data_IF_695367405557
#
_entry.id   IF_695367405557
#
_cell.length_a   1.000
_cell.length_b   1.000
_cell.length_c   1.000
_cell.angle_alpha   90.00
_cell.angle_beta   90.00
_cell.angle_gamma   90.00
#
_symmetry.space_group_name_H-M   'P 1'
#
loop_
_entity.id
_entity.type
_entity.pdbx_description
1 polymer ?
#
# COMPACT_ATOMS: atom_id res chain seq x y z
N UNK A 1 -9.20 -3.51 9.40
CA UNK A 1 -8.21 -2.67 10.21
C UNK A 1 -8.75 -1.07 10.50
N UNK A 2 -9.44 -0.50 10.11
CA UNK A 2 -9.76 1.08 10.14
C UNK A 2 -10.05 1.34 11.61
N UNK A 3 -10.98 0.14 11.94
CA UNK A 3 -11.13 0.25 13.63
C UNK A 3 -9.88 -0.03 14.54
N UNK A 4 -9.00 -0.19 14.03
CA UNK A 4 -7.58 -0.09 15.08
C UNK A 4 -6.61 0.72 14.85
N UNK A 5 -6.23 1.10 13.41
CA UNK A 5 -5.29 1.81 12.84
C UNK A 5 -5.53 3.50 13.06
N UNK A 6 -4.56 4.14 13.17
CA UNK A 6 -4.50 5.98 13.56
C UNK A 6 -4.67 6.30 12.04
N UNK A 7 -4.02 5.27 10.96
CA UNK A 7 -4.08 5.89 9.65
C UNK A 7 -3.57 4.69 8.68
N UNK A 8 -4.41 4.80 7.41
CA UNK A 8 -4.65 3.38 6.81
C UNK A 8 -4.47 4.14 5.37
N UNK A 9 -2.91 4.00 5.34
CA UNK A 9 -2.68 4.47 3.22
C UNK A 9 -3.09 3.70 2.50
N UNK A 10 -4.04 3.84 1.64
CA UNK A 10 -4.23 2.68 0.32
C UNK A 10 -2.98 3.33 -0.81
N UNK A 11 -2.13 2.55 -1.81
CA UNK A 11 -1.77 2.65 -3.07
C UNK A 11 -1.87 1.49 -3.85
N UNK A 12 -1.35 1.48 -5.13
CA UNK A 12 -1.22 0.56 -5.43
C UNK A 12 -2.34 0.31 -6.71
N UNK A 13 -2.83 -0.50 -7.38
CA UNK A 13 -4.03 -0.85 -8.14
C UNK A 13 -5.31 -0.51 -6.87
N UNK A 14 -5.64 -1.09 -6.10
CA UNK A 14 -6.26 -0.92 -4.94
C UNK A 14 -6.88 0.71 -5.10
N UNK A 15 -6.00 1.91 -5.51
CA UNK A 15 -6.53 3.03 -4.82
C UNK A 15 -7.45 3.21 -5.94
N UNK A 16 -7.44 2.79 -7.15
CA UNK A 16 -7.80 3.33 -8.08
C UNK A 16 -9.89 2.88 -7.78
N UNK A 17 -10.19 1.80 -7.46
CA UNK A 17 -11.07 1.54 -6.46
C UNK A 17 -12.06 2.47 -5.67
N UNK A 18 -10.81 2.96 -4.96
CA UNK A 18 -11.59 4.14 -3.71
C UNK A 18 -11.56 5.75 -4.37
N UNK A 19 -10.76 6.07 -5.35
CA UNK A 19 -10.65 7.02 -5.76
C UNK A 19 -12.30 7.24 -7.07
N UNK A 20 -12.27 5.74 -8.13
CA UNK A 20 -13.75 5.97 -8.31
C UNK A 20 -15.11 5.65 -7.64
N UNK A 21 -14.69 5.51 -6.12
CA UNK A 21 -16.06 5.43 -5.33
C UNK A 21 -16.14 6.81 -4.66
N UNK A 22 -14.89 7.90 -4.89
CA UNK A 22 -15.27 9.38 -4.80
C UNK A 22 -15.97 10.16 -6.06
N UNK A 23 -16.12 9.43 -6.82
CA UNK A 23 -16.91 9.98 -8.44
C UNK A 23 -15.74 10.59 -9.36
N UNK A 24 -14.38 9.82 -8.95
CA UNK A 24 -13.53 10.26 -10.00
C UNK A 24 -13.01 9.58 -11.06
N UNK A 25 -12.82 10.05 -12.37
CA UNK A 25 -12.39 9.42 -13.34
C UNK A 25 -10.96 8.79 -13.14
N UNK A 26 -10.90 7.19 -13.49
CA UNK A 26 -9.35 6.46 -13.40
C UNK A 26 -9.47 5.93 -14.71
N UNK A 27 -9.96 6.33 -15.88
CA UNK A 27 -9.40 6.41 -16.69
C UNK A 27 -9.32 4.40 -17.40
N UNK A 28 -8.42 3.76 -17.60
CA UNK A 28 -8.23 2.04 -17.44
C UNK A 28 -7.62 1.70 -17.00
N UNK A 29 -7.02 1.88 -15.16
CA UNK A 29 -6.87 1.74 -14.40
C UNK A 29 -7.34 0.26 -14.04
N UNK A 30 -6.55 -0.03 -13.18
CA UNK A 30 -7.53 -1.51 -12.35
C UNK A 30 -8.64 -1.19 -11.31
N UNK A 31 -9.90 -1.35 -12.07
CA UNK A 31 -11.09 -0.90 -11.35
C UNK A 31 -11.67 -2.58 -11.06
N UNK A 32 -12.50 -2.29 -9.67
CA UNK A 32 -13.27 -3.41 -9.04
C UNK A 32 -14.37 -3.05 -8.84
N UNK A 33 -15.34 -2.51 -9.67
CA UNK A 33 -16.91 -2.46 -10.13
C UNK A 33 -17.64 -2.66 -8.74
N UNK A 34 -17.54 -4.18 -8.62
CA UNK A 34 -18.48 -4.65 -7.62
C UNK A 34 -18.12 -4.52 -5.93
N UNK A 35 -16.90 -3.64 -6.22
CA UNK A 35 -16.35 -2.81 -4.68
C UNK A 35 -16.69 -1.82 -4.42
N UNK A 36 -17.19 -1.41 -5.76
CA UNK A 36 -17.30 0.71 -5.73
C UNK A 36 -18.29 0.56 -4.11
N UNK A 37 -19.37 0.44 -4.04
CA UNK A 37 -20.58 0.49 -2.88
C UNK A 37 -19.52 -0.13 -1.61
N UNK A 38 -18.80 -0.95 -1.29
CA UNK A 38 -17.93 -1.32 -0.28
C UNK A 38 -16.78 -0.14 -0.01
N UNK A 39 -15.91 0.49 -0.59
CA UNK A 39 -15.13 1.34 -0.72
C UNK A 39 -15.77 2.36 -0.39
N UNK A 40 -17.19 3.21 -0.74
CA UNK A 40 -17.81 4.47 -0.74
C UNK A 40 -17.92 4.41 1.00
N UNK A 41 -18.77 3.48 1.04
CA UNK A 41 -19.26 2.98 2.86
C UNK A 41 -17.86 3.09 3.17
N UNK A 42 -16.81 2.44 3.40
CA UNK A 42 -15.76 2.66 4.15
C UNK A 42 -15.23 4.28 3.93
N UNK A 43 -15.19 4.85 2.67
CA UNK A 43 -14.67 6.15 2.76
C UNK A 43 -16.11 7.12 4.02
N UNK A 44 -17.09 6.68 3.98
CA UNK A 44 -17.87 7.99 4.23
C UNK A 44 -18.24 7.32 5.97
N UNK A 45 -17.23 6.29 6.20
CA UNK A 45 -17.47 5.77 8.09
C UNK A 45 -15.86 5.67 8.56
N UNK A 46 -14.96 5.72 7.51
CA UNK A 46 -13.54 6.16 7.81
C UNK A 46 -12.35 7.04 7.23
N UNK A 47 -13.35 7.83 6.51
CA UNK A 47 -12.65 9.16 5.50
C UNK A 47 -11.46 9.44 6.18
N UNK A 48 -11.97 10.02 7.82
CA UNK A 48 -10.20 10.46 8.22
C UNK A 48 -9.15 9.70 8.63
N UNK A 49 -9.09 8.25 8.36
CA UNK A 49 -8.23 7.55 8.97
C UNK A 49 -7.90 7.07 7.20
N UNK A 50 -8.80 6.89 6.42
CA UNK A 50 -7.82 6.69 4.76
C UNK A 50 -7.11 7.72 4.67
N UNK A 51 -6.35 7.47 3.86
CA UNK A 51 -5.47 8.47 3.19
C UNK A 51 -5.14 7.28 1.24
N UNK A 52 -5.18 8.35 0.86
CA UNK A 52 -5.58 8.11 -0.83
C UNK A 52 -4.13 8.92 -1.63
N UNK A 53 -3.71 8.11 -2.80
CA UNK A 53 -2.67 9.15 -3.23
C UNK A 53 -3.47 10.80 -4.15
N UNK A 54 -2.73 11.65 -4.05
CA UNK A 54 -3.37 12.70 -4.77
C UNK A 54 -2.31 13.12 -6.32
N UNK A 55 -1.79 12.51 -6.63
CA UNK A 55 -0.55 12.81 -7.87
C UNK A 55 -0.60 11.00 -7.98
N UNK A 56 -0.68 10.94 -9.83
CA UNK A 56 -0.64 9.33 -9.90
C UNK A 56 0.10 9.18 -11.30
N UNK A 57 0.94 7.91 -11.43
CA UNK A 57 2.19 8.19 -12.64
C UNK A 57 1.52 7.66 -13.44
N UNK A 58 0.99 7.95 -14.55
CA UNK A 58 0.18 7.35 -15.73
C UNK A 58 0.89 6.99 -16.78
N UNK A 59 0.18 6.06 -17.94
CA UNK A 59 0.82 5.80 -18.99
C UNK A 59 0.17 4.88 -19.96
N UNK A 60 0.07 4.90 -21.01
CA UNK A 60 -0.96 4.28 -22.24
C UNK A 60 -1.10 2.78 -22.17
N UNK A 61 -0.18 2.21 -21.91
CA UNK A 61 0.16 0.57 -21.70
C UNK A 61 0.90 0.09 -20.50
N UNK A 62 0.79 -0.69 -20.02
CA UNK A 62 1.31 -1.58 -18.94
C UNK A 62 2.24 -2.89 -19.61
N UNK A 63 3.43 -1.56 -19.84
CA UNK A 63 4.95 -2.32 -20.26
C UNK A 63 5.82 -1.40 -19.30
N UNK A 64 7.21 -1.78 -19.79
CA UNK A 64 8.39 -1.28 -18.93
C UNK A 64 8.70 0.32 -19.33
N UNK A 65 8.40 0.10 -20.97
CA UNK A 65 8.94 1.37 -21.87
C UNK A 65 8.16 1.78 -22.45
N UNK A 66 6.91 2.02 -21.81
CA UNK A 66 5.81 2.88 -21.62
C UNK A 66 6.21 4.23 -21.33
N UNK A 67 5.61 5.40 -22.00
CA UNK A 67 6.04 6.81 -21.37
C UNK A 67 5.38 6.96 -19.98
N UNK A 68 5.76 7.29 -19.20
CA UNK A 68 5.42 7.99 -17.92
C UNK A 68 4.97 9.63 -18.05
N UNK A 69 4.04 10.08 -17.10
CA UNK A 69 3.69 11.07 -16.80
C UNK A 69 3.18 11.32 -15.23
N UNK A 70 3.19 12.26 -14.62
CA UNK A 70 2.29 12.57 -13.34
C UNK A 70 1.07 13.77 -13.72
N UNK A 71 0.26 12.95 -13.30
CA UNK A 71 -0.99 14.08 -13.14
C UNK A 71 -1.64 13.47 -11.79
N UNK A 72 -2.39 14.93 -11.67
CA UNK A 72 -3.34 14.71 -10.02
C UNK A 72 -4.27 14.07 -10.62
N UNK A 73 -4.85 12.91 -8.83
CA UNK A 73 -5.50 11.94 -9.11
C UNK A 73 -7.15 12.12 -9.31
N UNK A 74 -7.58 13.69 -9.39
CA UNK A 74 -8.34 13.79 -10.02
C UNK A 74 -8.71 14.37 -11.67
N UNK A 75 -7.62 14.29 -12.20
CA UNK A 75 -7.06 14.48 -13.47
C UNK A 75 -6.50 12.83 -14.42
N UNK A 76 -6.64 12.10 -14.20
CA UNK A 76 -6.60 11.04 -15.15
C UNK A 76 -6.77 10.85 -16.49
N UNK A 77 -6.34 10.55 -17.41
CA UNK A 77 -6.71 10.69 -18.38
C UNK A 77 -7.52 9.70 -19.22
N UNK A 78 -8.47 9.78 -19.74
CA UNK A 78 -9.49 8.76 -19.94
C UNK A 78 -8.75 6.96 -20.71
N UNK A 79 -7.99 7.43 -21.66
CA UNK A 79 -7.09 6.66 -22.40
C UNK A 79 -5.75 5.79 -21.82
N UNK A 80 -5.73 6.29 -20.67
CA UNK A 80 -4.36 5.80 -19.90
C UNK A 80 -4.67 5.52 -18.41
N UNK A 81 -3.78 4.56 -17.74
CA UNK A 81 -3.72 3.88 -16.57
C UNK A 81 -2.68 4.97 -15.29
N UNK A 82 -3.03 4.47 -13.87
CA UNK A 82 -1.85 4.72 -13.12
C UNK A 82 -1.55 3.46 -12.79
N UNK A 83 -0.20 3.26 -12.61
CA UNK A 83 1.05 2.31 -12.50
C UNK A 83 2.17 2.24 -11.21
N UNK A 84 1.58 3.85 -10.84
CA UNK A 84 2.17 4.37 -9.57
C UNK A 84 1.45 5.65 -8.86
N UNK A 85 1.94 5.33 -7.43
CA UNK A 85 1.90 6.95 -6.87
C UNK A 85 3.15 7.83 -7.21
N UNK A 86 2.58 9.20 -7.48
CA UNK A 86 3.07 10.36 -7.64
C UNK A 86 4.05 10.79 -6.51
N UNK A 87 5.03 11.75 -6.56
CA UNK A 87 5.83 12.13 -5.58
C UNK A 87 5.21 13.62 -4.43
N UNK A 88 4.12 13.98 -5.16
CA UNK A 88 3.32 14.39 -3.77
C UNK A 88 2.41 13.01 -2.78
N UNK A 89 2.13 12.38 -3.42
CA UNK A 89 1.40 11.30 -2.53
C UNK A 89 2.66 10.57 -1.90
N UNK A 90 3.82 10.42 -2.66
CA UNK A 90 4.82 9.52 -1.56
C UNK A 90 5.41 10.92 -0.35
N UNK A 91 5.39 12.19 -0.79
CA UNK A 91 5.73 13.54 0.38
C UNK A 91 4.76 13.47 1.51
N UNK A 92 3.64 13.26 0.77
CA UNK A 92 2.40 13.35 2.01
C UNK A 92 2.38 11.74 2.80
N UNK A 93 2.51 10.93 2.02
CA UNK A 93 2.82 9.55 2.71
C UNK A 93 4.13 9.56 3.87
N UNK A 94 5.29 9.81 3.76
CA UNK A 94 6.47 10.38 4.32
C UNK A 94 5.65 10.60 5.67
N UNK A 95 5.63 12.08 5.64
CA UNK A 95 4.82 12.99 6.69
C UNK A 95 3.97 12.04 7.71
N UNK A 96 3.12 11.67 7.04
CA UNK A 96 2.43 10.32 8.07
C UNK A 96 2.67 8.90 8.72
N UNK A 97 3.67 8.57 7.82
CA UNK A 97 4.84 7.65 8.30
C UNK A 97 5.68 7.55 9.46
N UNK A 98 6.45 8.92 9.35
CA UNK A 98 7.13 9.53 10.10
C UNK A 98 6.95 9.79 11.69
N UNK A 99 5.54 10.08 11.94
CA UNK A 99 5.07 10.57 13.10
C UNK A 99 4.43 8.37 13.33
N UNK A 100 4.56 7.24 12.74
CA UNK A 100 3.85 6.15 13.47
C UNK A 100 4.73 5.80 14.57
N UNK A 101 3.98 4.93 15.08
CA UNK A 101 4.71 3.73 16.23
C UNK A 101 4.99 2.52 16.06
N UNK A 102 4.06 2.19 15.06
CA UNK A 102 4.03 0.84 14.46
C UNK A 102 3.43 1.06 12.77
N UNK A 103 4.15 -0.01 12.13
CA UNK A 103 3.88 0.64 10.86
C UNK A 103 3.57 -1.02 10.41
N UNK A 104 2.66 -1.52 9.49
CA UNK A 104 2.62 -3.02 8.81
C UNK A 104 2.11 -2.17 7.06
N UNK A 105 3.30 -2.75 6.74
CA UNK A 105 3.44 -2.38 4.93
C UNK A 105 2.71 -3.53 4.63
N UNK A 106 1.89 -3.75 3.22
CA UNK A 106 1.27 -4.84 2.38
C UNK A 106 1.35 -4.32 1.19
N UNK A 107 1.18 -4.79 -0.01
CA UNK A 107 1.54 -4.17 -1.05
C UNK A 107 2.39 -2.84 -1.85
N UNK A 108 3.18 -3.07 -2.49
CA UNK A 108 3.39 -2.20 -3.39
C UNK A 108 2.54 -0.99 -3.90
N UNK A 109 3.38 0.16 -4.34
CA UNK A 109 2.46 1.89 -4.51
C UNK A 109 2.34 1.44 -5.84
N UNK A 110 3.13 0.54 -6.58
CA UNK A 110 3.37 0.76 -7.97
C UNK A 110 3.64 -0.70 -8.53
N UNK A 111 4.18 -0.46 -10.18
CA UNK A 111 4.37 -1.70 -10.48
C UNK A 111 5.85 -1.19 -10.52
N UNK A 112 6.03 -2.10 -9.26
CA UNK A 112 7.92 -1.40 -9.02
C UNK A 112 8.95 -2.51 -9.96
N UNK A 113 8.23 -3.21 -10.71
CA UNK A 113 8.83 -4.51 -11.52
C UNK A 113 9.10 -3.60 -12.94
N UNK A 114 8.59 -2.33 -12.99
CA UNK A 114 9.09 -1.55 -14.15
C UNK A 114 10.07 -0.27 -13.45
N UNK A 115 11.09 0.08 -14.07
CA UNK A 115 11.84 0.88 -13.10
C UNK A 115 10.99 2.48 -13.10
N UNK A 116 10.22 2.59 -14.39
CA UNK A 116 9.26 3.68 -14.60
C UNK A 116 8.52 4.02 -13.30
N UNK A 117 8.12 3.12 -13.12
CA UNK A 117 7.09 2.85 -11.53
C UNK A 117 7.21 2.48 -11.15
N UNK A 118 8.59 2.32 -10.36
CA UNK A 118 8.98 1.89 -9.23
C UNK A 118 9.19 2.95 -8.03
N UNK A 119 9.17 4.11 -8.34
CA UNK A 119 9.77 5.52 -7.66
C UNK A 119 8.61 5.32 -6.53
N UNK A 120 7.16 5.24 -6.56
CA UNK A 120 6.19 5.76 -5.59
C UNK A 120 6.16 4.32 -4.33
N UNK A 121 7.19 3.23 -4.59
CA UNK A 121 7.00 1.86 -3.64
C UNK A 121 8.48 1.82 -3.13
N UNK A 122 9.46 2.64 -3.64
CA UNK A 122 10.45 3.24 -3.03
C UNK A 122 10.69 4.14 -2.09
N UNK A 123 10.07 4.74 -2.58
CA UNK A 123 9.90 6.24 -1.57
C UNK A 123 9.27 6.13 -0.25
N UNK A 124 7.85 5.35 -0.62
CA UNK A 124 7.39 4.72 0.80
C UNK A 124 8.34 3.62 1.53
N UNK A 125 9.17 3.22 1.07
CA UNK A 125 9.67 1.89 1.65
C UNK A 125 10.92 2.73 2.16
N UNK A 126 11.70 3.78 1.63
CA UNK A 126 12.53 4.19 2.48
C UNK A 126 11.94 5.37 3.29
N UNK A 127 10.71 5.58 3.56
CA UNK A 127 10.06 6.35 4.15
C UNK A 127 9.64 5.16 5.47
N UNK A 128 9.64 4.25 5.53
CA UNK A 128 9.05 3.28 6.57
C UNK A 128 10.83 3.25 7.36
N UNK A 129 11.70 2.67 6.29
CA UNK A 129 13.24 2.88 6.81
C UNK A 129 13.67 3.44 8.05
N UNK A 130 13.26 5.03 7.16
CA UNK A 130 13.20 6.21 8.12
C UNK A 130 12.73 6.30 9.56
N UNK A 131 11.73 5.72 9.48
CA UNK A 131 10.61 5.56 10.63
C UNK A 131 10.91 5.01 11.37
N UNK A 132 11.44 3.46 10.50
CA UNK A 132 12.14 2.61 12.25
C UNK A 132 13.49 3.37 12.44
N UNK A 133 14.08 3.87 12.02
CA UNK A 133 15.55 4.37 12.67
C UNK A 133 15.77 5.09 13.31
N UNK A 134 14.48 5.92 13.46
CA UNK A 134 13.70 6.60 14.16
C UNK A 134 13.19 6.08 15.64
N UNK A 135 12.66 4.67 16.00
CA UNK A 135 12.46 3.98 16.72
C UNK A 135 10.57 3.48 16.45
N UNK A 136 10.45 3.50 15.29
CA UNK A 136 9.24 2.73 14.75
C UNK A 136 9.22 1.20 14.41
N UNK A 137 8.39 0.43 14.61
CA UNK A 137 8.39 -0.72 14.48
C UNK A 137 7.55 -1.44 13.47
N UNK A 138 8.47 -1.66 12.57
CA UNK A 138 7.89 -1.76 11.10
C UNK A 138 8.15 -3.28 10.88
N UNK A 139 7.19 -3.92 10.01
CA UNK A 139 6.37 -5.26 9.12
C UNK A 139 6.39 -5.21 7.88
N UNK A 140 7.34 -5.64 7.43
CA UNK A 140 6.71 -6.10 5.80
C UNK A 140 6.01 -6.94 5.38
N UNK A 141 5.12 -7.27 5.24
CA UNK A 141 4.12 -8.52 5.61
C UNK A 141 3.44 -8.60 3.76
N UNK A 142 3.27 -10.02 3.45
CA UNK A 142 3.07 -10.19 2.34
C UNK A 142 4.64 -10.72 1.27
N UNK A 143 4.56 -12.03 -0.14
CA UNK A 143 5.24 -11.77 -0.69
C UNK A 143 5.72 -10.68 -1.48
N UNK A 144 4.92 -10.05 -2.38
CA UNK A 144 5.01 -8.81 -3.22
C UNK A 144 5.88 -7.76 -2.45
N UNK A 145 4.85 -7.23 -1.27
CA UNK A 145 5.99 -6.22 -0.48
C UNK A 145 7.27 -6.49 -0.32
N UNK A 146 8.13 -7.96 0.47
CA UNK A 146 8.92 -8.50 0.23
C UNK A 146 9.85 -8.72 -0.55
N UNK A 147 8.90 -9.06 -1.88
CA UNK A 147 10.00 -8.96 -3.26
C UNK A 147 10.05 -7.51 -3.85
N UNK A 148 9.51 -6.63 -3.45
CA UNK A 148 9.93 -5.20 -3.82
C UNK A 148 11.24 -4.74 -2.74
N UNK A 149 11.01 -4.89 -1.40
CA UNK A 149 12.35 -4.64 -0.78
C UNK A 149 13.63 -4.86 -1.24
N UNK A 150 13.68 -6.25 -1.60
CA UNK A 150 15.28 -7.32 -2.36
C UNK A 150 15.18 -6.67 -4.25
N UNK A 151 14.03 -6.34 -4.57
CA UNK A 151 14.69 -6.18 -6.16
C UNK A 151 15.07 -5.06 -6.46
N UNK A 152 14.20 -3.69 -5.53
CA UNK A 152 14.62 -2.18 -5.33
C UNK A 152 15.44 -2.26 -4.63
N UNK A 153 16.62 -3.33 -4.18
CA UNK A 153 17.63 -3.29 -3.53
C UNK A 153 18.15 -2.39 -2.45
N UNK A 154 16.52 -2.57 -1.79
CA UNK A 154 16.70 -1.90 -0.04
C UNK A 154 17.36 -2.63 0.95
N UNK A 155 17.85 -2.14 2.03
CA UNK A 155 18.12 -2.57 3.01
C UNK A 155 17.08 -3.42 4.20
N UNK A 156 17.16 -5.29 3.63
CA UNK A 156 16.18 -5.60 4.51
C UNK A 156 16.65 -5.66 6.19
N UNK A 157 17.35 -4.89 6.35
CA UNK A 157 18.03 -4.78 8.04
C UNK A 157 17.46 -3.61 8.54
N UNK A 158 17.04 -2.29 7.24
CA UNK A 158 16.29 -1.61 8.03
C UNK A 158 14.37 -1.70 8.27
N UNK A 159 14.45 -2.75 8.27
CA UNK A 159 12.89 -2.68 8.80
C UNK A 159 12.97 -3.50 9.91
N UNK A 160 11.64 -3.20 10.89
CA UNK A 160 12.02 -4.38 12.42
C UNK A 160 11.87 -6.02 11.99
N UNK A 161 11.21 -6.22 10.84
CA UNK A 161 10.80 -7.35 10.47
C UNK A 161 10.20 -7.94 9.29
N UNK A 162 10.47 -8.80 8.46
CA UNK A 162 10.09 -9.11 7.24
C UNK A 162 9.03 -10.90 7.52
N UNK A 163 8.07 -10.42 6.78
CA UNK A 163 7.03 -11.59 7.00
C UNK A 163 7.84 -12.75 5.94
N UNK A 164 7.46 -13.98 6.13
CA UNK A 164 7.61 -15.22 5.05
C UNK A 164 6.14 -15.32 4.88
N UNK A 165 5.24 -14.73 5.69
CA UNK A 165 4.07 -15.91 5.91
C UNK A 165 3.02 -15.66 4.85
N UNK A 166 3.07 -14.56 3.96
CA UNK A 166 2.55 -14.52 2.98
C UNK A 166 0.83 -13.94 3.13
N UNK A 167 -0.05 -14.76 2.85
CA UNK A 167 -1.11 -14.98 2.92
C UNK A 167 -1.67 -15.41 4.27
N UNK A 168 -0.90 -16.03 5.15
CA UNK A 168 -0.83 -16.49 6.68
C UNK A 168 -0.94 -14.91 7.53
N UNK A 169 0.14 -13.66 7.32
CA UNK A 169 0.51 -12.53 8.35
C UNK A 169 -1.08 -11.93 8.03
N UNK A 170 -1.58 -11.57 6.61
CA UNK A 170 -2.78 -10.98 6.56
C UNK A 170 -4.22 -11.69 7.11
N UNK A 171 -3.76 -12.88 7.00
CA UNK A 171 -5.25 -13.16 8.16
C UNK A 171 -5.25 -13.35 9.36
N UNK A 172 -4.07 -13.51 9.87
CA UNK A 172 -3.64 -13.15 11.13
C UNK A 172 -4.19 -11.73 11.81
N UNK A 173 -4.01 -10.81 10.86
CA UNK A 173 -3.75 -9.29 11.05
C UNK A 173 -5.69 -8.74 10.58
N UNK A 174 -6.05 -9.30 10.50
CA UNK A 174 -7.75 -9.86 10.25
C UNK A 174 -8.62 -10.00 11.45
N UNK A 175 -7.14 -10.51 12.37
CA UNK A 175 -7.91 -11.02 13.58
C UNK A 175 -8.62 -12.66 13.49
N UNK A 176 -8.39 -13.53 12.67
CA UNK A 176 -8.76 -14.81 12.12
C UNK A 176 -7.73 -15.93 12.93
N UNK A 177 -8.79 -17.10 13.16
CA UNK A 177 -7.66 -18.12 14.40
C UNK A 177 -7.32 -18.78 13.01
N UNK A 178 -5.72 -18.86 13.42
CA UNK A 178 -4.70 -19.29 12.39
C UNK A 178 -4.86 -20.58 13.12
N UNK A 179 -5.21 -21.66 12.50
CA UNK A 179 -4.94 -23.63 12.89
C UNK A 179 -3.65 -23.94 13.71
N UNK A 180 -2.56 -23.35 12.50
CA UNK A 180 -1.42 -24.18 12.47
C UNK A 180 -0.61 -23.00 14.07
N UNK A 181 -1.12 -22.31 14.13
CA UNK A 181 -0.77 -20.94 15.85
C UNK A 181 -1.86 -21.55 17.07
N UNK A 182 -3.44 -21.73 16.35
CA UNK A 182 -4.34 -22.07 17.64
C UNK A 182 -3.85 -23.40 18.46
N UNK A 183 -3.50 -24.29 17.19
CA UNK A 183 -3.16 -25.84 17.84
C UNK A 183 -2.15 -25.70 18.88
N UNK A 184 -0.95 -24.69 18.92
CA UNK A 184 0.08 -24.37 19.91
C UNK A 184 -0.08 -23.56 21.41
N UNK A 185 -1.05 -23.28 21.07
CA UNK A 185 -2.21 -22.39 22.29
C UNK A 185 -2.72 -23.86 23.06
N UNK A 186 -1.56 -24.09 23.97
CA UNK A 186 -2.06 -25.73 24.61
C UNK A 186 -2.05 -24.45 26.18
N UNK A 187 -3.25 -24.33 26.88
CA UNK A 187 -3.37 -23.55 28.12
C UNK A 187 -2.48 -23.79 28.81
N UNK A 188 -1.86 -22.94 29.31
CA UNK A 188 -0.77 -22.36 30.34
C UNK A 188 -1.34 -22.76 31.64
N UNK A 189 -2.01 -23.66 31.90
CA UNK A 189 -2.22 -24.00 33.14
C UNK A 189 -2.22 -25.98 33.14
N UNK A 190 -0.64 -26.01 33.52
CA UNK A 190 -0.36 -27.35 34.12
C UNK A 190 0.80 -26.76 35.19
#
# INVERSE_FOLDING_TARGET
>A
LATKADSLIIGGGMCFTFLAAQGLSVGTSLLQEEMLDTCKDLLDKYGDVIHLPVDIVVADKFAADSPAETVAADKIPADKMGLDIGPESVKRFTTLLSNARTIFWNGPMGVFEFPAFASGTRGVAEAIISATAKGAFSVVGGGDSAAAVRQLGLPEDGFSHISTGGGASLEYLEGKTLPGIDVLNTDASA
#
